data_IF_775767185824
#
_entry.id   IF_775767185824
#
_cell.length_a   1.000
_cell.length_b   1.000
_cell.length_c   1.000
_cell.angle_alpha   90.00
_cell.angle_beta   90.00
_cell.angle_gamma   90.00
#
_symmetry.space_group_name_H-M   'P 1'
#
loop_
_entity.id
_entity.type
_entity.pdbx_description
1 polymer ?
#
# COMPACT_ATOMS: atom_id res chain seq x y z
N UNK A 1 -30.97 -19.83 -25.89
CA UNK A 1 -30.84 -18.81 -26.24
C UNK A 1 -29.41 -17.45 -25.58
N UNK A 2 -28.88 -17.08 -27.30
CA UNK A 2 -27.89 -16.45 -27.24
C UNK A 2 -27.83 -15.04 -27.04
N UNK A 3 -28.11 -14.88 -25.69
CA UNK A 3 -27.85 -13.25 -24.94
C UNK A 3 -27.21 -12.49 -25.84
N UNK A 4 -27.53 -11.67 -26.02
CA UNK A 4 -26.76 -10.21 -26.82
C UNK A 4 -25.65 -10.34 -25.44
N UNK A 5 -24.04 -9.36 -25.74
CA UNK A 5 -23.10 -9.64 -24.76
C UNK A 5 -23.81 -8.15 -23.78
N UNK A 6 -23.91 -8.55 -22.51
CA UNK A 6 -24.13 -7.17 -21.44
C UNK A 6 -23.44 -5.97 -22.08
N UNK A 7 -24.04 -5.21 -22.28
CA UNK A 7 -23.51 -4.00 -22.34
C UNK A 7 -23.08 -3.28 -21.26
N UNK A 8 -22.08 -3.30 -21.11
CA UNK A 8 -20.98 -2.12 -20.50
C UNK A 8 -21.63 -0.91 -20.44
N UNK A 9 -21.57 -0.26 -19.58
CA UNK A 9 -22.35 1.00 -19.19
C UNK A 9 -20.36 1.99 -19.57
N UNK A 10 -20.55 3.12 -19.48
CA UNK A 10 -18.52 3.55 -19.08
C UNK A 10 -18.32 3.84 -17.89
N UNK A 11 -19.02 4.10 -16.45
CA UNK A 11 -18.75 3.47 -15.34
C UNK A 11 -18.32 2.01 -14.70
N UNK A 12 -19.06 1.56 -15.81
CA UNK A 12 -18.62 0.18 -15.53
C UNK A 12 -17.40 -0.43 -16.17
N UNK A 13 -16.87 0.01 -17.49
CA UNK A 13 -15.70 0.36 -18.20
C UNK A 13 -14.43 0.47 -17.36
N UNK A 14 -15.17 2.31 -16.82
CA UNK A 14 -14.33 2.34 -16.12
C UNK A 14 -13.85 1.41 -14.71
N UNK A 15 -14.66 1.04 -13.99
CA UNK A 15 -14.65 0.57 -12.77
C UNK A 15 -13.32 -1.02 -13.39
N UNK A 16 -14.05 -1.70 -14.35
CA UNK A 16 -13.00 -2.79 -14.93
C UNK A 16 -11.82 -2.77 -14.86
N UNK A 17 -11.56 -1.48 -15.91
CA UNK A 17 -10.34 -0.81 -16.29
C UNK A 17 -9.77 -0.83 -15.34
N UNK A 18 -10.18 0.31 -13.78
CA UNK A 18 -9.09 0.60 -12.65
C UNK A 18 -9.02 -0.72 -11.82
N UNK A 19 -10.01 -1.78 -11.53
CA UNK A 19 -9.93 -2.64 -10.74
C UNK A 19 -8.56 -4.13 -11.28
N UNK A 20 -8.60 -4.07 -12.47
CA UNK A 20 -7.81 -4.86 -13.72
C UNK A 20 -6.34 -4.61 -13.79
N UNK A 21 -6.17 -3.32 -14.21
CA UNK A 21 -4.90 -2.66 -14.38
C UNK A 21 -4.22 -1.59 -13.37
N UNK A 22 -3.15 -1.60 -13.18
CA UNK A 22 -2.00 -1.08 -12.63
C UNK A 22 -0.54 -0.55 -13.48
N UNK A 23 -0.39 0.92 -13.48
CA UNK A 23 0.78 1.25 -14.17
C UNK A 23 1.08 1.22 -15.54
N UNK A 24 -0.45 1.11 -16.45
CA UNK A 24 0.02 1.18 -18.33
C UNK A 24 1.00 1.83 -18.91
N UNK A 25 1.63 2.66 -18.09
CA UNK A 25 2.78 4.06 -18.27
C UNK A 25 4.04 3.44 -17.58
N UNK A 26 4.37 2.89 -16.58
CA UNK A 26 5.30 2.01 -15.89
C UNK A 26 6.37 1.06 -16.52
N UNK A 27 7.15 0.57 -16.56
CA UNK A 27 8.12 -0.45 -16.91
C UNK A 27 7.68 -1.92 -16.18
N UNK A 28 6.66 -2.08 -15.17
CA UNK A 28 5.98 -3.40 -14.71
C UNK A 28 4.65 -3.27 -14.79
N UNK A 29 4.15 -3.25 -16.35
CA UNK A 29 2.73 -3.11 -15.89
C UNK A 29 1.76 -4.28 -15.22
N UNK A 30 0.77 -4.36 -14.57
CA UNK A 30 -0.05 -5.30 -13.89
C UNK A 30 -1.24 -5.49 -14.67
N UNK A 31 -1.59 -6.20 -15.22
CA UNK A 31 -3.11 -6.57 -16.00
C UNK A 31 -3.68 -7.99 -15.00
N UNK A 32 -4.43 -8.01 -14.80
CA UNK A 32 -5.24 -8.67 -13.98
C UNK A 32 -6.20 -9.88 -15.21
N UNK A 33 -6.55 -11.06 -14.81
CA UNK A 33 -7.47 -11.90 -15.95
C UNK A 33 -8.56 -11.85 -15.22
N UNK A 34 -9.99 -12.17 -16.19
CA UNK A 34 -11.07 -12.10 -15.38
C UNK A 34 -11.08 -13.69 -14.63
N UNK A 35 -10.41 -14.11 -14.47
CA UNK A 35 -10.80 -15.35 -13.49
C UNK A 35 -9.77 -15.07 -12.21
N UNK A 36 -8.86 -13.78 -12.79
CA UNK A 36 -8.16 -13.23 -10.80
C UNK A 36 -9.01 -12.45 -10.21
N UNK A 37 -9.97 -11.89 -11.29
CA UNK A 37 -11.02 -11.00 -10.77
C UNK A 37 -12.09 -11.89 -10.23
N UNK A 38 -12.46 -12.34 -10.43
CA UNK A 38 -13.93 -13.08 -9.94
C UNK A 38 -13.05 -13.83 -8.35
N UNK A 39 -11.83 -14.19 -8.51
CA UNK A 39 -11.28 -14.87 -7.48
C UNK A 39 -11.19 -13.75 -6.07
N UNK A 40 -10.59 -12.58 -6.51
CA UNK A 40 -11.09 -11.35 -5.83
C UNK A 40 -12.28 -11.19 -5.27
N UNK A 41 -13.58 -11.43 -6.23
CA UNK A 41 -14.67 -11.00 -6.05
C UNK A 41 -14.74 -12.41 -4.81
N UNK A 42 -15.30 -13.21 -5.14
CA UNK A 42 -14.80 -14.59 -3.93
C UNK A 42 -13.88 -14.25 -2.94
N UNK A 43 -13.28 -13.48 -3.04
CA UNK A 43 -12.89 -12.81 -1.51
C UNK A 43 -13.52 -12.18 -0.58
N UNK A 44 -14.31 -11.15 -1.45
CA UNK A 44 -14.94 -10.00 -1.00
C UNK A 44 -16.00 -10.74 -0.34
N UNK A 45 -16.85 -11.87 -0.78
CA UNK A 45 -18.14 -12.78 -0.39
C UNK A 45 -17.80 -13.50 0.39
N UNK A 46 -16.22 -13.95 0.63
CA UNK A 46 -16.27 -14.57 1.99
C UNK A 46 -16.04 -13.86 2.97
N UNK A 47 -14.75 -12.18 3.44
CA UNK A 47 -15.06 -11.59 3.75
C UNK A 47 -16.10 -11.06 4.73
N UNK A 48 -17.10 -10.84 4.05
CA UNK A 48 -18.29 -10.19 3.87
C UNK A 48 -19.66 -11.31 4.86
N UNK A 49 -19.13 -12.33 4.87
CA UNK A 49 -19.96 -13.81 5.39
C UNK A 49 -21.23 -13.68 4.12
N UNK A 50 -21.32 -13.47 2.85
CA UNK A 50 -21.92 -13.24 2.28
C UNK A 50 -22.20 -14.42 1.14
N UNK A 51 -21.25 -15.60 1.22
CA UNK A 51 -21.02 -16.73 0.46
C UNK A 51 -22.50 -17.49 0.37
N UNK A 52 -23.59 -17.49 1.16
CA UNK A 52 -24.67 -18.42 0.68
C UNK A 52 -25.44 -17.38 -0.02
N UNK A 53 -25.72 -16.37 -0.40
CA UNK A 53 -26.19 -15.25 -0.90
C UNK A 53 -25.68 -15.84 -2.38
N UNK A 54 -24.18 -15.83 -3.04
CA UNK A 54 -23.93 -15.62 -3.90
C UNK A 54 -24.31 -17.06 -4.66
N UNK A 55 -24.29 -18.32 -3.14
CA UNK A 55 -24.46 -19.61 -4.61
C UNK A 55 -25.82 -19.86 -4.44
N UNK A 56 -27.03 -19.36 -4.00
CA UNK A 56 -28.40 -18.99 -4.29
C UNK A 56 -28.47 -18.86 -5.60
N UNK A 57 -27.93 -17.48 -6.00
CA UNK A 57 -28.41 -17.10 -7.26
C UNK A 57 -27.37 -18.04 -8.27
N UNK A 58 -26.15 -17.84 -8.65
CA UNK A 58 -25.09 -19.29 -9.17
C UNK A 58 -24.46 -20.30 -7.88
N UNK A 59 -25.27 -21.67 -7.84
CA UNK A 59 -25.32 -22.50 -7.04
C UNK A 59 -23.78 -23.43 -7.70
N UNK A 60 -22.84 -23.33 -6.93
CA UNK A 60 -21.45 -23.90 -6.66
C UNK A 60 -20.36 -23.30 -7.65
N UNK A 61 -21.28 -21.44 -7.60
CA UNK A 61 -19.90 -20.97 -7.76
C UNK A 61 -18.94 -20.64 -6.54
N UNK A 62 -19.50 -20.42 -5.58
CA UNK A 62 -18.33 -19.90 -4.55
C UNK A 62 -17.16 -21.55 -4.06
N UNK A 63 -17.28 -23.20 -4.38
CA UNK A 63 -16.41 -23.66 -4.63
C UNK A 63 -15.76 -23.20 -5.92
N UNK A 64 -15.78 -22.70 -6.89
CA UNK A 64 -14.94 -21.68 -7.89
C UNK A 64 -13.88 -21.02 -7.80
N UNK A 65 -14.29 -19.85 -6.99
CA UNK A 65 -14.04 -18.98 -6.67
C UNK A 65 -13.58 -18.54 -5.37
N UNK A 66 -13.88 -19.23 -4.47
CA UNK A 66 -13.13 -18.58 -3.14
C UNK A 66 -12.11 -19.60 -2.72
N UNK A 67 -11.30 -18.98 -2.16
CA UNK A 67 -10.23 -19.71 -1.44
C UNK A 67 -10.22 -20.34 0.16
N UNK A 68 -9.78 -21.33 0.02
CA UNK A 68 -9.52 -21.91 1.81
C UNK A 68 -9.41 -21.15 2.59
N UNK A 69 -8.00 -20.18 2.76
CA UNK A 69 -7.29 -19.46 3.52
C UNK A 69 -7.33 -17.93 3.17
N UNK A 70 -7.10 -17.47 4.40
CA UNK A 70 -6.99 -15.82 4.07
C UNK A 70 -6.53 -15.66 3.00
N UNK A 71 -6.85 -14.39 2.59
CA UNK A 71 -6.45 -13.61 1.93
C UNK A 71 -4.33 -14.12 1.42
N UNK A 72 -3.85 -13.59 2.71
CA UNK A 72 -2.23 -13.52 2.32
C UNK A 72 -1.80 -15.05 2.64
N UNK A 73 -2.73 -15.61 2.76
CA UNK A 73 -1.93 -16.98 3.06
C UNK A 73 -2.60 -18.13 2.39
N UNK A 74 -2.95 -17.41 1.11
CA UNK A 74 -3.41 -17.89 -0.24
C UNK A 74 -2.31 -17.81 -1.29
N UNK A 75 -1.43 -18.50 -1.76
CA UNK A 75 -0.49 -18.68 -2.79
C UNK A 75 -0.71 -17.69 -4.20
N UNK A 76 0.19 -17.19 -4.23
CA UNK A 76 0.00 -15.90 -5.42
C UNK A 76 -0.46 -17.17 -7.22
N UNK A 77 0.21 -18.16 -7.25
CA UNK A 77 -0.29 -19.26 -8.39
C UNK A 77 -1.45 -19.14 -8.28
N UNK A 78 -2.14 -19.53 -7.18
CA UNK A 78 -3.95 -19.87 -7.13
C UNK A 78 -4.90 -18.50 -7.62
N UNK A 79 -4.18 -17.70 -7.59
CA UNK A 79 -5.20 -16.52 -8.27
C UNK A 79 -4.78 -16.23 -9.36
N UNK A 80 -3.12 -16.67 -10.05
CA UNK A 80 -3.42 -16.76 -11.45
C UNK A 80 -4.02 -17.63 -12.09
N UNK A 81 -3.68 -18.93 -11.56
CA UNK A 81 -4.63 -20.05 -12.01
C UNK A 81 -5.75 -19.69 -13.41
N UNK A 82 -6.27 -19.99 -14.43
CA UNK A 82 -7.24 -19.68 -15.11
C UNK A 82 -8.34 -20.86 -14.43
N UNK A 83 -9.87 -20.13 -14.39
CA UNK A 83 -10.61 -21.16 -14.21
C UNK A 83 -11.84 -20.77 -14.94
N UNK A 84 -12.60 -22.29 -15.51
CA UNK A 84 -13.62 -22.33 -16.57
C UNK A 84 -14.47 -20.92 -16.29
N UNK A 85 -14.82 -19.76 -17.26
CA UNK A 85 -15.37 -18.85 -17.37
C UNK A 85 -16.39 -18.76 -17.93
N UNK A 86 -17.70 -18.65 -18.08
CA UNK A 86 -18.60 -18.31 -19.32
C UNK A 86 -18.14 -16.41 -20.17
N UNK A 87 -18.85 -16.54 -21.19
CA UNK A 87 -18.49 -15.04 -21.82
C UNK A 87 -19.24 -14.07 -20.64
N UNK A 88 -18.25 -12.45 -20.20
CA UNK A 88 -18.61 -12.20 -19.10
C UNK A 88 -19.42 -12.43 -17.82
N UNK A 89 -18.88 -13.98 -17.27
CA UNK A 89 -19.68 -14.08 -16.06
C UNK A 89 -18.75 -12.90 -15.00
N UNK A 90 -17.51 -12.59 -14.94
CA UNK A 90 -17.00 -11.91 -14.66
C UNK A 90 -17.67 -10.36 -14.21
N UNK A 91 -17.99 -10.15 -15.40
CA UNK A 91 -19.23 -8.63 -15.17
C UNK A 91 -20.55 -9.18 -14.47
N UNK A 92 -21.16 -10.07 -14.90
CA UNK A 92 -22.52 -10.63 -13.60
C UNK A 92 -21.96 -10.73 -12.17
N UNK A 93 -20.82 -11.44 -12.02
CA UNK A 93 -20.61 -11.49 -10.67
C UNK A 93 -19.84 -10.23 -10.02
N UNK A 94 -19.66 -9.27 -10.63
CA UNK A 94 -18.63 -7.92 -9.99
C UNK A 94 -20.93 -7.42 -10.26
N UNK A 95 -21.42 -7.34 -10.85
CA UNK A 95 -22.74 -6.56 -10.51
C UNK A 95 -23.66 -7.22 -9.68
N UNK A 96 -23.67 -8.42 -9.53
CA UNK A 96 -24.12 -9.11 -8.24
C UNK A 96 -23.71 -8.68 -6.88
N UNK A 97 -22.36 -8.65 -6.75
CA UNK A 97 -22.00 -8.23 -5.99
C UNK A 97 -22.30 -6.85 -5.33
N UNK A 98 -22.26 -5.66 -6.69
CA UNK A 98 -22.70 -4.56 -5.86
C UNK A 98 -24.37 -4.44 -5.47
N UNK A 99 -25.07 -5.17 -5.67
CA UNK A 99 -26.39 -5.26 -5.55
C UNK A 99 -26.66 -5.88 -3.83
N UNK A 100 -25.63 -7.06 -3.55
CA UNK A 100 -25.87 -8.23 -2.55
C UNK A 100 -25.21 -7.20 -1.41
N UNK A 101 -23.56 -6.40 -1.37
CA UNK A 101 -22.57 -6.17 -0.44
C UNK A 101 -22.47 -4.48 -0.64
N UNK A 102 -23.35 -4.00 0.57
CA UNK A 102 -22.95 -2.93 0.68
C UNK A 102 -21.43 -2.46 0.84
N UNK A 103 -20.85 -0.98 0.08
CA UNK A 103 -19.66 -1.07 -0.05
C UNK A 103 -18.82 -1.96 -1.19
N UNK A 104 -19.13 -3.04 -1.57
CA UNK A 104 -18.70 -4.28 -2.40
C UNK A 104 -17.87 -3.44 -3.57
N UNK A 105 -18.09 -2.08 -4.46
CA UNK A 105 -17.28 -1.21 -5.32
C UNK A 105 -15.90 -1.02 -4.70
N UNK A 106 -16.29 -0.22 -3.75
CA UNK A 106 -14.82 0.14 -2.90
C UNK A 106 -14.04 -0.87 -2.38
N UNK A 107 -14.55 -1.93 -1.57
CA UNK A 107 -13.94 -2.86 -1.15
C UNK A 107 -13.22 -3.67 -2.20
N UNK A 108 -13.98 -3.88 -3.32
CA UNK A 108 -13.24 -4.83 -4.32
C UNK A 108 -11.93 -3.63 -5.17
N UNK A 109 -12.36 -2.47 -5.05
CA UNK A 109 -10.90 -1.77 -5.87
C UNK A 109 -9.87 -1.34 -4.79
N UNK A 110 -10.33 -1.75 -3.34
CA UNK A 110 -9.07 -1.69 -2.29
C UNK A 110 -8.68 -2.90 -2.75
N UNK A 111 -9.36 -4.12 -2.26
CA UNK A 111 -8.62 -5.21 -2.52
C UNK A 111 -7.71 -5.77 -3.91
N UNK A 112 -8.38 -5.25 -4.84
CA UNK A 112 -7.66 -4.94 -6.31
C UNK A 112 -6.27 -4.22 -6.17
N UNK A 113 -6.26 -3.10 -5.51
CA UNK A 113 -5.29 -2.60 -5.63
C UNK A 113 -4.06 -2.84 -5.08
N UNK A 114 -4.79 -3.37 -3.68
CA UNK A 114 -3.79 -4.23 -2.90
C UNK A 114 -3.01 -5.32 -3.56
N UNK A 115 -3.84 -6.17 -4.61
CA UNK A 115 -2.96 -7.16 -5.09
C UNK A 115 -2.30 -6.89 -6.17
N UNK A 116 -2.77 -6.21 -7.02
CA UNK A 116 -2.31 -5.69 -8.18
C UNK A 116 -0.77 -4.75 -7.47
N UNK A 117 -0.14 -4.45 -6.51
CA UNK A 117 0.80 -3.71 -6.07
C UNK A 117 1.75 -5.35 -5.28
N UNK A 118 1.21 -6.37 -4.65
CA UNK A 118 1.55 -7.26 -4.65
C UNK A 118 2.01 -8.41 -5.98
N UNK A 119 1.16 -8.54 -6.93
CA UNK A 119 1.68 -8.89 -7.77
C UNK A 119 2.96 -8.13 -8.91
N UNK A 120 2.80 -6.86 -8.80
CA UNK A 120 3.77 -5.42 -9.18
C UNK A 120 5.52 -5.85 -8.08
N UNK A 121 4.88 -5.75 -6.87
CA UNK A 121 6.27 -6.18 -6.21
C UNK A 121 6.91 -7.71 -6.53
N UNK A 122 6.33 -8.96 -6.55
CA UNK A 122 6.52 -9.71 -6.96
C UNK A 122 7.57 -9.85 -8.35
N UNK A 123 7.05 -9.09 -8.96
CA UNK A 123 7.89 -8.68 -10.41
C UNK A 123 9.20 -7.82 -10.13
N UNK A 124 9.31 -6.75 -9.61
CA UNK A 124 10.19 -6.22 -9.60
C UNK A 124 11.38 -7.25 -8.62
N UNK A 125 10.85 -7.89 -7.47
CA UNK A 125 12.24 -8.89 -6.87
C UNK A 125 12.51 -9.68 -8.13
N UNK A 126 12.29 -10.17 -9.06
CA UNK A 126 12.70 -10.97 -9.98
C UNK A 126 13.61 -9.74 -10.57
N UNK A 127 12.85 -8.64 -11.11
CA UNK A 127 13.51 -7.79 -12.25
C UNK A 127 14.65 -7.04 -11.94
N UNK A 128 14.52 -6.85 -10.34
CA UNK A 128 15.51 -5.66 -9.73
C UNK A 128 16.82 -6.34 -10.11
N UNK A 129 18.00 -4.88 -10.46
CA UNK A 129 19.42 -5.58 -11.51
C UNK A 129 20.17 -5.56 -9.96
N UNK A 130 20.90 -6.67 -10.27
CA UNK A 130 22.44 -6.25 -9.08
C UNK A 130 22.93 -4.98 -9.06
N UNK A 131 23.41 -4.09 -8.21
CA UNK A 131 24.08 -3.02 -8.27
C UNK A 131 25.86 -3.31 -9.30
N UNK A 132 25.80 -2.49 -9.84
CA UNK A 132 26.95 -2.56 -10.26
C UNK A 132 28.97 -1.79 -9.54
N UNK A 133 29.93 -2.34 -9.25
CA UNK A 133 30.75 -1.56 -8.65
C UNK A 133 30.99 -0.22 -9.03
N UNK A 134 30.46 0.64 -10.00
CA UNK A 134 30.56 2.19 -9.99
C UNK A 134 29.55 2.74 -9.18
N UNK A 135 28.46 2.00 -8.81
CA UNK A 135 27.31 2.39 -8.11
C UNK A 135 27.49 2.24 -6.46
N UNK A 136 28.41 1.47 -6.05
CA UNK A 136 28.62 1.09 -4.82
C UNK A 136 30.30 1.29 -4.03
N UNK A 137 30.99 1.56 -5.31
CA UNK A 137 32.83 2.01 -4.95
C UNK A 137 32.95 2.69 -4.11
N UNK A 138 32.01 4.12 -3.98
CA UNK A 138 32.44 5.31 -3.43
C UNK A 138 32.14 5.37 -2.08
N UNK A 139 31.20 4.19 -1.93
CA UNK A 139 30.98 4.06 0.05
C UNK A 139 31.92 3.16 0.47
N UNK A 140 32.87 2.96 -0.36
CA UNK A 140 33.98 1.89 0.74
C UNK A 140 34.68 3.02 0.97
N UNK A 141 34.96 3.97 0.95
CA UNK A 141 35.92 5.16 1.71
C UNK A 141 36.20 5.39 3.25
N UNK A 142 34.16 4.94 3.46
CA UNK A 142 33.90 5.07 5.31
C UNK A 142 34.20 3.68 5.73
N UNK A 143 34.65 2.40 4.95
CA UNK A 143 35.16 1.21 5.52
C UNK A 143 36.22 0.08 4.87
N UNK A 144 36.93 0.96 4.02
CA UNK A 144 38.44 0.48 3.07
C UNK A 144 39.16 0.29 4.39
N UNK A 145 39.96 -0.60 4.26
CA UNK A 145 41.06 -1.58 5.07
C UNK A 145 40.66 -2.16 6.53
N UNK A 146 38.83 -1.91 6.57
CA UNK A 146 38.57 -2.74 7.65
C UNK A 146 38.19 -4.10 7.51
N UNK A 147 38.01 -4.33 6.18
CA UNK A 147 37.94 -5.24 5.75
C UNK A 147 38.53 -6.04 4.36
N UNK A 148 38.74 -7.61 4.05
CA UNK A 148 39.35 -7.67 2.49
C UNK A 148 38.35 -7.31 1.50
N UNK A 149 39.50 -6.58 0.64
CA UNK A 149 38.56 -5.73 -1.03
C UNK A 149 37.63 -6.44 -1.42
N UNK A 150 37.26 -7.66 -1.72
CA UNK A 150 37.12 -8.66 -2.38
C UNK A 150 35.48 -8.48 -1.57
N UNK A 151 35.60 -9.19 -0.01
CA UNK A 151 34.77 -9.21 0.96
C UNK A 151 33.63 -7.58 1.08
N UNK A 152 34.66 -6.46 0.87
CA UNK A 152 33.50 -5.80 1.40
C UNK A 152 33.39 -5.39 -0.19
N UNK A 153 33.64 -5.21 -1.39
CA UNK A 153 33.05 -5.19 -2.46
C UNK A 153 31.82 -6.29 -2.50
N UNK A 154 31.49 -7.65 -2.42
CA UNK A 154 30.82 -8.20 -2.10
C UNK A 154 29.39 -7.50 -0.74
N UNK A 155 29.97 -7.10 -0.26
CA UNK A 155 29.31 -6.63 1.38
C UNK A 155 28.56 -5.26 0.92
N UNK A 156 28.96 -4.35 0.24
CA UNK A 156 28.65 -3.00 -0.27
C UNK A 156 27.59 -3.47 -1.51
N UNK A 157 27.83 -4.66 -2.52
CA UNK A 157 26.79 -4.91 -3.48
C UNK A 157 25.47 -5.94 -2.55
N UNK A 158 25.60 -6.49 -1.96
CA UNK A 158 24.16 -6.93 -1.20
C UNK A 158 23.49 -5.83 -0.19
N UNK A 159 24.25 -4.77 0.45
CA UNK A 159 23.66 -3.83 1.17
C UNK A 159 22.60 -2.56 0.12
N UNK A 160 23.42 -2.43 -0.96
CA UNK A 160 22.48 -1.65 -2.21
C UNK A 160 21.32 -2.43 -3.05
N UNK A 161 21.54 -3.37 -2.74
CA UNK A 161 20.34 -4.59 -3.53
C UNK A 161 19.27 -4.70 -2.92
N UNK A 162 19.77 -5.10 -1.11
CA UNK A 162 18.58 -4.81 0.07
C UNK A 162 17.93 -3.69 0.15
N UNK A 163 18.63 -2.85 -0.31
CA UNK A 163 18.54 -1.33 0.05
C UNK A 163 17.17 -0.72 -0.92
N UNK A 164 17.78 -1.19 -2.43
CA UNK A 164 16.78 -1.06 -3.67
C UNK A 164 15.82 -1.98 -3.69
N UNK A 165 15.84 -2.92 -2.76
CA UNK A 165 14.02 -4.05 -2.85
C UNK A 165 13.60 -3.23 -1.35
N UNK A 166 14.21 -2.73 -0.56
CA UNK A 166 13.33 -1.82 0.66
C UNK A 166 12.66 -0.76 0.11
N UNK A 167 13.38 0.14 -0.92
CA UNK A 167 13.04 1.57 -1.15
C UNK A 167 11.80 1.15 -2.32
N UNK A 168 11.85 0.27 -3.11
CA UNK A 168 10.79 -0.36 -4.04
C UNK A 168 9.75 -0.52 -3.16
N UNK A 169 10.39 -1.34 -1.65
CA UNK A 169 8.85 -2.33 -1.08
C UNK A 169 7.99 -0.92 -0.68
N UNK A 170 8.83 0.28 0.23
CA UNK A 170 8.73 1.29 0.68
C UNK A 170 7.32 2.35 -0.26
N UNK A 171 7.89 2.50 -1.78
CA UNK A 171 7.52 2.95 -2.23
C UNK A 171 5.82 2.71 -2.92
N UNK A 172 5.88 1.09 -2.78
CA UNK A 172 4.45 0.65 -3.63
C UNK A 172 4.18 0.88 -2.61
N UNK A 173 4.00 0.39 -1.08
CA UNK A 173 3.41 0.21 -0.13
C UNK A 173 3.22 1.76 -0.12
N UNK A 174 3.90 3.07 0.09
CA UNK A 174 3.04 4.28 -0.07
C UNK A 174 1.96 4.63 -0.81
N UNK A 175 2.07 4.32 -2.37
CA UNK A 175 1.03 4.18 -3.52
C UNK A 175 -0.34 3.21 -2.76
N UNK A 176 -0.01 2.29 -2.15
CA UNK A 176 -1.31 1.77 -1.60
C UNK A 176 -1.98 2.39 -0.81
N UNK A 177 -1.00 2.47 0.20
CA UNK A 177 -1.53 3.07 2.20
C UNK A 177 -2.46 4.08 1.88
N UNK A 178 -2.45 5.40 1.26
CA UNK A 178 -3.06 6.11 1.70
C UNK A 178 -4.27 6.30 0.30
N UNK A 179 -4.25 6.07 -0.24
CA UNK A 179 -5.59 5.78 -1.28
C UNK A 179 -6.51 4.51 -1.23
N UNK A 180 -6.13 3.82 -0.05
CA UNK A 180 -6.80 2.49 0.31
C UNK A 180 -7.80 2.84 1.80
N UNK A 181 -6.83 3.80 2.61
CA UNK A 181 -7.33 4.56 3.47
C UNK A 181 -8.50 5.78 3.25
N UNK A 182 -8.20 6.58 2.37
CA UNK A 182 -8.66 7.17 1.87
C UNK A 182 -10.35 7.01 1.42
N UNK A 183 -10.20 5.90 0.54
CA UNK A 183 -11.54 5.21 -0.25
C UNK A 183 -11.97 4.41 1.25
N UNK A 184 -11.95 3.88 1.79
CA UNK A 184 -12.23 3.18 2.91
C UNK A 184 -12.99 3.97 3.65
N UNK A 185 -12.39 5.29 3.90
CA UNK A 185 -13.26 6.15 4.94
C UNK A 185 -14.25 7.04 4.20
N UNK A 186 -14.27 6.59 3.37
CA UNK A 186 -15.59 7.46 1.63
C UNK A 186 -14.76 8.96 1.51
N UNK A 187 -13.55 8.88 2.01
CA UNK A 187 -12.98 10.24 0.98
C UNK A 187 -12.45 10.04 -0.42
N UNK A 188 -11.46 10.80 -1.13
CA UNK A 188 -10.44 11.09 -1.93
C UNK A 188 -8.66 11.54 -1.90
N UNK A 189 -7.98 11.25 -2.45
CA UNK A 189 -6.90 11.86 -2.33
C UNK A 189 -6.38 13.07 -3.38
N UNK A 190 -6.20 14.15 -2.96
CA UNK A 190 -6.88 15.36 -3.69
C UNK A 190 -4.90 16.15 -4.46
N UNK A 191 -4.63 16.03 -5.49
CA UNK A 191 -3.25 16.23 -5.99
C UNK A 191 -3.40 18.12 -5.65
N UNK A 192 -2.08 18.70 -5.41
CA UNK A 192 -1.86 20.21 -5.50
C UNK A 192 -2.48 21.03 -6.38
N UNK A 193 -3.12 20.50 -8.09
CA UNK A 193 -4.16 21.19 -8.88
C UNK A 193 -5.27 21.32 -8.91
N UNK A 194 -5.37 20.22 -7.45
CA UNK A 194 -7.25 20.61 -7.34
C UNK A 194 -7.39 21.92 -6.16
N UNK A 195 -6.54 22.29 -5.62
CA UNK A 195 -6.30 23.55 -5.12
C UNK A 195 -7.28 23.61 -3.64
N UNK A 196 -7.76 22.54 -3.72
CA UNK A 196 -8.73 22.21 -2.52
C UNK A 196 -7.76 23.13 -0.90
N UNK A 197 -6.67 22.92 -0.69
CA UNK A 197 -6.11 23.09 -0.12
C UNK A 197 -5.17 23.92 -0.57
N UNK A 198 -4.70 25.60 -0.25
CA UNK A 198 -3.66 26.47 -0.78
C UNK A 198 -2.07 26.68 0.02
N UNK A 199 -1.80 26.41 -0.25
CA UNK A 199 -0.17 27.00 0.18
C UNK A 199 -0.47 28.48 0.90
N UNK A 200 -0.37 29.00 2.17
CA UNK A 200 -0.19 29.96 3.10
C UNK A 200 1.12 30.94 2.74
N UNK A 201 2.44 30.36 2.24
CA UNK A 201 3.46 31.63 1.65
C UNK A 201 3.02 31.58 0.22
N UNK A 202 2.19 30.78 -0.97
CA UNK A 202 1.82 31.11 -2.24
C UNK A 202 0.16 30.77 -2.41
N UNK A 203 -0.29 31.34 -2.70
CA UNK A 203 -1.76 31.11 -2.58
C UNK A 203 -2.19 30.65 -3.96
N UNK A 204 -1.28 30.55 -4.83
CA UNK A 204 -1.28 30.29 -6.23
C UNK A 204 -1.36 28.64 -6.21
N UNK A 205 -0.41 28.25 -5.34
CA UNK A 205 -0.03 26.84 -5.28
C UNK A 205 -1.00 26.46 -4.48
N UNK A 206 -1.36 25.10 -4.68
CA UNK A 206 -2.05 23.78 -4.08
C UNK A 206 -1.06 23.06 -3.32
N UNK A 207 -1.88 22.67 -2.25
CA UNK A 207 -1.06 21.64 -1.69
C UNK A 207 -1.80 20.00 -2.02
N UNK A 208 -1.22 18.75 -1.66
CA UNK A 208 -1.62 17.53 -1.55
C UNK A 208 -2.18 17.09 -0.27
N UNK A 209 -3.41 16.47 -0.64
CA UNK A 209 -4.59 16.20 0.43
C UNK A 209 -4.31 15.01 0.33
N UNK A 210 -3.59 13.71 1.49
CA UNK A 210 -3.75 12.43 1.12
C UNK A 210 -5.44 11.82 1.72
N UNK A 211 -6.07 12.48 2.27
CA UNK A 211 -7.63 12.10 1.65
C UNK A 211 -8.52 13.45 2.59
N UNK A 212 -9.39 14.03 1.18
CA UNK A 212 -10.45 14.83 1.18
C UNK A 212 -11.75 14.08 1.52
N UNK A 213 -12.70 14.92 2.49
CA UNK A 213 -13.36 14.21 3.02
C UNK A 213 -14.70 15.35 3.16
N UNK A 214 -15.86 15.55 2.58
CA UNK A 214 -17.03 16.53 2.81
C UNK A 214 -17.83 15.60 4.30
N UNK A 215 -17.82 16.18 4.84
CA UNK A 215 -18.68 15.76 6.18
C UNK A 215 -20.34 15.99 5.61
N UNK A 216 -21.63 15.50 6.64
CA UNK A 216 -22.88 15.62 6.45
C UNK A 216 -22.81 17.31 6.45
N UNK A 217 -22.52 17.96 7.32
CA UNK A 217 -22.85 19.39 7.55
C UNK A 217 -21.78 20.29 6.76
N UNK A 218 -21.32 19.67 5.30
CA UNK A 218 -20.81 20.67 4.36
C UNK A 218 -19.16 20.89 4.94
N UNK A 219 -18.74 20.37 5.84
CA UNK A 219 -17.38 21.05 6.27
C UNK A 219 -16.64 20.32 5.71
N UNK A 220 -15.44 20.32 4.99
CA UNK A 220 -14.17 19.48 4.51
C UNK A 220 -13.44 19.40 5.56
N UNK A 221 -12.80 17.93 5.59
CA UNK A 221 -11.67 17.52 6.25
C UNK A 221 -10.31 17.31 5.77
N UNK A 222 -9.71 17.80 6.07
CA UNK A 222 -7.71 17.47 4.92
C UNK A 222 -7.58 16.49 6.32
N UNK A 223 -7.47 15.16 5.72
CA UNK A 223 -6.45 14.06 6.41
C UNK A 223 -4.84 13.93 6.20
N UNK A 224 -3.99 13.86 6.98
CA UNK A 224 -2.77 13.45 6.41
C UNK A 224 -2.64 12.38 7.57
N UNK A 225 -1.95 11.44 6.54
CA UNK A 225 -2.13 9.66 6.81
C UNK A 225 -0.51 9.28 6.79
N UNK A 226 0.17 9.04 8.26
CA UNK A 226 1.16 8.68 8.31
C UNK A 226 1.54 7.20 9.08
N UNK A 227 2.36 6.68 8.21
CA UNK A 227 2.73 5.42 8.82
C UNK A 227 3.38 5.18 10.29
N UNK A 228 3.91 6.24 10.20
CA UNK A 228 5.07 6.39 11.48
C UNK A 228 5.63 7.85 11.17
N UNK A 229 5.78 8.96 12.16
CA UNK A 229 6.33 10.02 12.70
C UNK A 229 8.09 9.28 12.47
N UNK A 230 9.25 9.79 11.64
CA UNK A 230 10.23 9.30 12.24
C UNK A 230 11.62 10.70 12.11
N UNK A 231 12.51 10.54 12.88
CA UNK A 231 14.03 11.58 13.03
C UNK A 231 15.03 11.17 11.71
N UNK A 232 14.24 11.69 10.53
CA UNK A 232 15.37 11.34 9.29
C UNK A 232 16.48 12.20 9.18
N UNK A 233 17.57 11.90 8.89
CA UNK A 233 18.87 12.68 8.82
C UNK A 233 18.61 13.99 7.97
N UNK A 234 18.04 13.86 6.96
CA UNK A 234 17.47 15.09 5.89
C UNK A 234 16.57 16.22 6.45
N UNK A 235 15.74 15.84 7.65
CA UNK A 235 14.67 16.57 7.88
C UNK A 235 14.53 17.68 8.45
N UNK A 236 14.94 18.77 8.33
CA UNK A 236 14.90 20.18 8.82
C UNK A 236 13.89 20.79 7.52
N UNK A 237 14.15 20.80 6.34
CA UNK A 237 13.01 21.23 5.74
C UNK A 237 11.82 21.06 5.44
N UNK A 238 11.50 19.47 5.41
CA UNK A 238 10.55 18.77 5.36
C UNK A 238 9.26 18.91 6.04
N UNK A 239 10.41 18.64 7.65
CA UNK A 239 9.57 18.73 9.03
C UNK A 239 8.88 20.15 8.89
N UNK A 240 9.86 21.52 8.38
CA UNK A 240 8.77 22.63 8.30
C UNK A 240 7.35 22.59 7.57
N UNK A 241 7.71 21.85 6.52
CA UNK A 241 6.45 21.78 5.46
C UNK A 241 5.30 20.76 6.31
N UNK A 242 5.38 19.98 6.66
CA UNK A 242 4.72 18.85 7.68
C UNK A 242 4.07 19.98 8.51
N UNK A 243 4.41 20.42 9.51
CA UNK A 243 3.94 21.52 10.43
C UNK A 243 2.72 22.80 9.22
N UNK A 244 3.56 23.20 8.37
CA UNK A 244 2.31 23.97 7.82
C UNK A 244 1.41 23.60 6.94
N UNK A 245 1.37 22.29 7.12
CA UNK A 245 0.59 21.81 6.23
C UNK A 245 -1.26 21.51 7.10
N UNK A 246 -0.85 22.16 8.82
CA UNK A 246 -2.21 22.17 9.38
C UNK A 246 -2.44 23.87 9.22
N UNK A 247 -1.74 25.04 8.83
CA UNK A 247 -2.23 26.08 8.22
C UNK A 247 -2.96 26.82 7.42
N UNK A 248 -2.26 25.45 6.34
CA UNK A 248 -2.77 25.95 4.86
C UNK A 248 -4.21 25.05 5.01
N UNK A 249 -4.49 24.42 5.74
CA UNK A 249 -5.88 23.61 6.00
C UNK A 249 -6.59 24.78 6.62
N UNK A 250 -6.23 25.01 7.48
CA UNK A 250 -6.53 26.22 8.17
C UNK A 250 -7.47 27.46 7.60
N UNK A 251 -6.43 28.00 6.62
CA UNK A 251 -6.56 29.08 5.67
C UNK A 251 -7.44 28.77 4.83
N UNK A 252 -7.74 27.71 4.41
CA UNK A 252 -7.90 26.95 3.39
C UNK A 252 -9.62 26.89 3.46
N UNK A 253 -10.34 27.05 4.74
CA UNK A 253 -11.48 26.49 5.55
C UNK A 253 -11.73 25.26 5.63
N UNK A 254 -10.78 24.08 5.48
CA UNK A 254 -10.69 22.98 6.31
C UNK A 254 -10.02 22.43 7.64
N UNK A 255 -11.18 21.26 7.98
CA UNK A 255 -10.00 21.22 9.19
C UNK A 255 -8.95 19.75 9.54
N UNK A 256 -7.81 20.29 9.35
CA UNK A 256 -7.12 19.33 9.46
C UNK A 256 -6.96 18.17 10.26
N UNK A 257 -6.66 16.95 9.84
CA UNK A 257 -6.91 15.70 10.71
C UNK A 257 -5.42 14.78 10.53
N UNK A 258 -4.73 14.87 11.32
CA UNK A 258 -3.04 14.15 12.05
C UNK A 258 -3.90 12.48 12.03
N UNK A 259 -3.80 11.64 11.09
CA UNK A 259 -3.43 9.76 11.58
C UNK A 259 -2.68 9.76 11.59
N UNK A 260 -1.63 9.26 13.00
CA UNK A 260 -0.76 8.24 12.94
C UNK A 260 -0.38 6.98 13.20
N UNK A 261 -0.01 5.92 12.29
CA UNK A 261 -0.42 4.54 12.92
C UNK A 261 0.40 4.01 13.77
N UNK A 262 1.56 4.46 14.09
CA UNK A 262 2.52 3.99 14.82
C UNK A 262 2.44 4.91 16.01
N UNK A 263 2.59 4.48 17.39
CA UNK A 263 2.51 5.41 18.59
C UNK A 263 3.65 6.02 18.84
N UNK A 264 5.01 5.75 18.68
CA UNK A 264 6.33 5.72 18.92
C UNK A 264 6.65 6.83 19.43
N UNK A 265 6.87 7.06 20.68
CA UNK A 265 6.99 8.30 20.94
C UNK A 265 8.23 9.36 20.55
N UNK A 266 8.43 10.52 20.01
CA UNK A 266 9.36 11.45 19.49
C UNK A 266 8.98 12.83 19.57
N UNK A 267 9.63 13.74 19.52
CA UNK A 267 9.00 15.39 19.64
C UNK A 267 8.81 15.45 18.60
N UNK A 268 8.86 15.55 17.42
CA UNK A 268 8.39 15.40 15.79
C UNK A 268 7.03 15.62 16.10
N UNK A 269 6.58 13.93 16.70
CA UNK A 269 5.31 13.63 16.38
C UNK A 269 4.15 14.58 17.49
N UNK A 270 4.88 14.85 18.84
CA UNK A 270 4.54 15.75 19.71
C UNK A 270 4.33 16.70 19.16
N UNK A 271 5.25 18.00 18.28
CA UNK A 271 5.58 18.92 17.71
C UNK A 271 3.92 19.22 16.75
N UNK A 272 3.86 18.06 15.94
CA UNK A 272 2.94 18.24 14.78
C UNK A 272 1.72 17.88 15.54
N UNK A 273 1.17 17.06 16.62
CA UNK A 273 0.53 16.68 17.52
C UNK A 273 -0.06 17.92 17.69
N UNK A 274 0.24 19.14 18.43
CA UNK A 274 0.20 20.15 18.76
C UNK A 274 -0.02 21.19 17.94
N UNK A 275 0.23 21.55 16.71
CA UNK A 275 0.65 21.82 15.58
C UNK A 275 -1.04 22.11 14.78
N UNK A 276 -1.70 20.80 14.80
CA UNK A 276 -2.62 20.36 14.23
C UNK A 276 -4.04 20.84 15.12
N UNK A 277 -3.93 20.45 16.23
CA UNK A 277 -5.22 20.95 17.55
C UNK A 277 -4.86 22.39 17.45
N UNK A 278 -3.53 23.24 17.67
CA UNK A 278 -4.11 24.53 17.68
C UNK A 278 -4.16 25.11 16.21
N UNK A 279 -4.50 24.65 14.84
CA UNK A 279 -5.05 25.14 14.15
C UNK A 279 -6.68 24.42 14.12
N UNK A 280 -7.31 24.16 15.22
CA UNK A 280 -8.58 23.87 15.47
C UNK A 280 -9.17 22.16 14.74
N UNK A 281 -7.57 21.83 14.57
CA UNK A 281 -7.88 19.70 13.63
C UNK A 281 -7.81 19.06 14.62
N UNK A 282 -7.54 17.82 14.63
CA UNK A 282 -7.31 16.56 15.54
C UNK A 282 -6.47 15.64 15.03
N UNK A 283 -5.78 15.10 15.69
CA UNK A 283 -4.61 14.30 16.03
C UNK A 283 -5.31 12.92 16.60
N UNK A 284 -4.86 11.93 16.01
CA UNK A 284 -5.31 9.91 16.45
C UNK A 284 -3.89 10.00 16.00
N UNK A 285 -3.84 8.84 17.16
CA UNK A 285 -2.58 8.42 17.01
C UNK A 285 -2.27 6.63 17.44
N UNK A 286 -1.51 6.36 17.11
CA UNK A 286 -1.64 4.78 16.99
C UNK A 286 -3.21 3.91 17.36
N UNK A 287 -3.58 3.59 18.54
CA UNK A 287 -5.10 3.18 18.35
C UNK A 287 -6.31 3.85 18.45
N UNK A 288 -5.86 5.07 18.96
CA UNK A 288 -6.96 6.20 18.73
C UNK A 288 -7.11 6.35 17.17
N UNK A 289 -5.96 6.47 16.32
CA UNK A 289 -6.20 6.45 14.78
C UNK A 289 -6.99 5.16 14.22
N UNK A 290 -6.79 4.06 14.48
CA UNK A 290 -7.48 2.59 14.13
C UNK A 290 -8.70 2.93 14.74
N UNK A 291 -9.41 3.11 15.73
CA UNK A 291 -10.37 3.34 16.10
C UNK A 291 -11.33 4.47 15.23
N UNK A 292 -10.74 5.93 15.21
CA UNK A 292 -10.69 6.81 14.31
C UNK A 292 -11.08 6.21 12.60
N UNK A 293 -10.34 5.50 12.09
CA UNK A 293 -10.51 4.97 10.51
C UNK A 293 -11.96 4.12 10.88
N UNK A 294 -11.57 2.97 11.98
CA UNK A 294 -12.48 1.70 11.69
C UNK A 294 -14.26 2.47 11.95
N UNK A 295 -14.87 3.80 12.41
CA UNK A 295 -15.43 4.15 13.04
C UNK A 295 -16.05 5.12 11.63
N UNK A 296 -14.73 6.05 10.90
CA UNK A 296 -15.41 6.63 10.03
C UNK A 296 -15.76 6.10 8.40
N UNK A 297 -15.04 4.29 8.20
CA UNK A 297 -15.55 3.47 7.17
C UNK A 297 -16.53 2.46 7.60
N UNK A 298 -17.36 2.83 8.38
CA UNK A 298 -18.68 2.04 8.75
C UNK A 298 -18.16 0.51 8.77
N UNK A 299 -19.19 -0.65 8.81
CA UNK A 299 -18.83 -2.40 9.52
C UNK A 299 -18.36 -2.25 8.21
N UNK A 300 -18.55 -2.48 7.04
CA UNK A 300 -17.51 -3.35 5.77
C UNK A 300 -16.51 -2.64 5.60
N UNK A 301 -15.81 -1.74 5.49
CA UNK A 301 -14.94 -1.12 5.01
C UNK A 301 -14.15 -1.24 6.50
N UNK A 302 -14.30 -1.13 7.65
CA UNK A 302 -13.92 -1.59 8.94
C UNK A 302 -13.16 -2.66 8.74
N UNK A 303 -14.17 -3.63 8.30
CA UNK A 303 -13.76 -5.46 8.14
C UNK A 303 -12.02 -5.21 7.09
N UNK A 304 -12.61 -4.35 6.38
CA UNK A 304 -11.41 -4.43 5.39
C UNK A 304 -9.87 -4.17 5.90
N UNK A 305 -10.28 -2.62 6.52
CA UNK A 305 -8.75 -2.00 7.41
C UNK A 305 -8.14 -2.88 8.34
N UNK A 306 -9.32 -3.81 9.11
CA UNK A 306 -8.75 -4.48 10.47
C UNK A 306 -7.74 -5.76 9.32
N UNK A 307 -8.20 -6.60 8.16
CA UNK A 307 -7.94 -7.43 7.67
C UNK A 307 -6.53 -7.17 6.90
N UNK A 308 -6.89 -5.68 6.19
CA UNK A 308 -5.78 -5.77 5.29
C UNK A 308 -4.40 -4.88 5.27
N UNK A 309 -5.06 -3.98 6.47
CA UNK A 309 -4.01 -3.08 6.92
C UNK A 309 -3.57 -3.60 8.37
N UNK A 310 -4.66 -3.38 9.70
CA UNK A 310 -3.95 -3.49 10.72
C UNK A 310 -3.17 -4.58 11.25
N UNK A 311 -4.12 -5.72 10.60
CA UNK A 311 -3.55 -7.13 11.32
C UNK A 311 -2.28 -7.26 10.81
N UNK A 312 -2.50 -7.42 9.54
CA UNK A 312 -0.70 -8.06 9.08
C UNK A 312 0.29 -7.01 9.57
N UNK A 313 0.27 -5.38 9.37
CA UNK A 313 1.11 -4.38 10.17
C UNK A 313 1.62 -5.01 11.64
N UNK A 314 0.11 -5.22 12.40
CA UNK A 314 0.60 -5.64 14.18
C UNK A 314 0.97 -6.90 13.80
N UNK A 315 1.19 -7.65 12.97
CA UNK A 315 1.86 -8.95 13.11
C UNK A 315 3.62 -9.11 12.97
N UNK A 316 3.49 -7.81 11.99
CA UNK A 316 4.96 -7.88 11.97
C UNK A 316 5.58 -7.11 12.80
N UNK A 317 5.58 -5.91 13.44
CA UNK A 317 5.30 -5.33 14.78
C UNK A 317 5.62 -5.90 15.78
N UNK A 318 4.88 -7.37 16.14
CA UNK A 318 4.91 -8.22 17.38
C UNK A 318 6.69 -8.73 17.51
N UNK A 319 6.95 -8.25 16.47
CA UNK A 319 9.01 -9.39 16.75
C UNK A 319 9.66 -8.41 17.16
N UNK A 320 9.16 -7.26 17.37
CA UNK A 320 10.16 -6.44 18.87
C UNK A 320 9.46 -6.91 20.15
N UNK A 321 10.53 -7.10 20.85
CA UNK A 321 10.12 -7.64 22.06
C UNK A 321 10.63 -6.46 23.53
N UNK A 322 9.87 -5.96 24.47
CA UNK A 322 10.13 -5.14 25.77
C UNK A 322 11.38 -5.66 26.26
N UNK A 323 12.31 -5.57 26.21
CA UNK A 323 13.77 -5.84 27.22
C UNK A 323 13.15 -5.27 28.53
N UNK A 324 13.37 -6.06 29.53
CA UNK A 324 13.44 -6.33 31.25
C UNK A 324 11.64 -5.34 31.53
N UNK A 325 10.85 -5.24 30.58
CA UNK A 325 9.14 -4.76 30.92
C UNK A 325 9.45 -3.39 30.60
N UNK A 326 10.14 -2.95 29.90
CA UNK A 326 10.56 -0.84 29.83
C UNK A 326 10.16 -0.56 27.97
N UNK A 327 9.10 -0.56 28.22
CA UNK A 327 8.34 -0.07 26.92
C UNK A 327 9.03 0.78 25.82
N UNK A 328 9.90 1.53 26.40
CA UNK A 328 10.70 2.31 25.78
C UNK A 328 12.13 1.53 25.00
N UNK A 329 12.40 0.49 25.69
CA UNK A 329 13.46 -0.62 25.76
C UNK A 329 13.39 -1.69 24.72
N UNK A 330 13.20 -1.40 23.45
CA UNK A 330 12.79 -2.63 22.23
C UNK A 330 13.93 -3.69 22.25
N UNK A 331 14.00 -5.11 21.66
CA UNK A 331 14.94 -5.58 21.07
C UNK A 331 14.05 -6.35 20.09
N UNK A 332 14.55 -6.67 18.80
CA UNK A 332 14.57 -7.17 17.57
C UNK A 332 14.85 -8.35 17.88
N UNK A 333 14.02 -10.00 17.59
CA UNK A 333 14.17 -10.91 17.48
C UNK A 333 14.73 -11.38 16.43
N UNK A 334 15.86 -11.32 15.32
CA UNK A 334 16.15 -11.53 14.42
C UNK A 334 16.28 -12.73 14.15
N UNK A 335 15.77 -13.19 12.84
CA UNK A 335 16.28 -14.79 12.39
C UNK A 335 17.55 -14.85 11.42
N UNK A 336 18.86 -15.84 11.45
CA UNK A 336 19.87 -15.84 10.64
C UNK A 336 19.31 -15.49 9.20
N UNK A 337 20.07 -14.95 8.72
CA UNK A 337 19.79 -14.58 7.20
C UNK A 337 21.27 -14.95 6.20
N UNK A 338 21.29 -15.51 5.34
CA UNK A 338 21.83 -16.12 4.04
C UNK A 338 21.23 -15.86 3.12
N UNK A 339 22.09 -15.03 2.71
CA UNK A 339 21.92 -14.51 1.09
C UNK A 339 23.03 -15.28 -0.01
N UNK A 340 22.14 -16.21 -1.11
CA UNK A 340 22.83 -16.14 -1.96
C UNK A 340 22.64 -15.87 -3.74
N UNK A 341 23.71 -16.10 -4.09
CA UNK A 341 23.08 -16.22 -5.70
C UNK A 341 23.36 -17.57 -6.56
N UNK A 342 22.75 -18.39 -6.79
CA UNK A 342 23.04 -19.34 -7.78
C UNK A 342 22.25 -19.72 -8.93
N UNK A 343 23.10 -19.61 -10.46
CA UNK A 343 22.54 -19.91 -11.27
C UNK A 343 21.25 -19.59 -12.07
N UNK A 344 20.98 -17.92 -12.17
CA UNK A 344 19.73 -17.02 -12.35
C UNK A 344 18.57 -17.02 -11.55
N UNK A 345 19.22 -17.33 -10.34
CA UNK A 345 18.24 -17.31 -8.76
C UNK A 345 18.71 -16.47 -7.77
N UNK A 346 18.10 -15.75 -6.83
CA UNK A 346 18.64 -15.67 -5.40
C UNK A 346 17.87 -16.66 -4.61
N UNK A 347 18.77 -16.81 -3.45
CA UNK A 347 17.99 -17.63 -2.58
C UNK A 347 18.07 -16.82 -1.22
N UNK A 348 17.17 -16.39 -0.41
CA UNK A 348 17.61 -16.25 0.54
C UNK A 348 16.47 -17.11 1.70
N UNK A 349 17.67 -16.93 2.55
CA UNK A 349 17.23 -18.36 4.09
C UNK A 349 17.39 -17.47 5.00
N UNK A 350 15.72 -17.66 5.83
CA UNK A 350 15.73 -16.81 7.09
C UNK A 350 15.08 -17.72 8.27
N UNK A 351 16.07 -17.81 8.71
CA UNK A 351 15.94 -18.71 10.27
C UNK A 351 15.62 -20.59 9.28
N UNK A 352 14.49 -21.03 9.47
CA UNK A 352 14.18 -22.03 8.75
C UNK A 352 13.53 -22.11 7.56
N UNK A 353 13.42 -20.81 7.22
CA UNK A 353 12.54 -20.49 5.79
C UNK A 353 13.31 -19.98 5.16
N UNK A 354 12.92 -20.18 3.63
CA UNK A 354 13.42 -19.88 2.20
C UNK A 354 12.79 -19.54 1.37
N UNK A 355 13.23 -18.24 0.58
CA UNK A 355 12.66 -17.42 -0.22
C UNK A 355 13.00 -17.70 -1.66
N UNK A 356 12.91 -17.99 -2.52
CA UNK A 356 13.57 -18.33 -3.63
C UNK A 356 13.10 -17.32 -4.48
N UNK A 357 13.77 -16.43 -5.46
CA UNK A 357 13.86 -15.03 -6.28
C UNK A 357 14.26 -15.70 -7.75
N UNK A 358 13.51 -15.77 -8.73
CA UNK A 358 13.56 -16.64 -10.04
C UNK A 358 13.95 -15.37 -10.63
N UNK A 359 14.94 -14.83 -11.08
CA UNK A 359 16.36 -13.81 -11.95
C UNK A 359 15.45 -13.59 -13.24
N UNK A 360 15.04 -12.92 -13.73
CA UNK A 360 14.87 -11.81 -15.23
C UNK A 360 15.12 -10.53 -14.66
N UNK A 361 16.50 -10.15 -14.86
CA UNK A 361 16.70 -8.99 -14.85
C UNK A 361 16.05 -7.91 -15.88
N UNK A 362 15.85 -7.24 -15.20
CA UNK A 362 15.13 -5.95 -16.08
C UNK A 362 16.35 -4.29 -16.25
N UNK A 363 17.42 -4.12 -17.13
CA UNK A 363 18.27 -3.01 -16.64
C UNK A 363 17.81 -2.17 -16.64
N UNK A 364 16.33 -1.73 -17.04
CA UNK A 364 15.04 -0.09 -16.69
C UNK A 364 15.60 0.30 -15.37
N UNK A 365 15.33 -0.74 -14.56
CA UNK A 365 14.95 -0.61 -13.19
C UNK A 365 15.96 -0.11 -12.66
N UNK A 366 17.65 -0.05 -12.91
CA UNK A 366 18.50 0.24 -12.49
C UNK A 366 18.72 1.61 -12.41
N UNK A 367 18.20 2.45 -12.77
CA UNK A 367 17.88 4.00 -12.69
C UNK A 367 17.01 3.93 -11.59
N UNK A 368 17.81 4.80 -10.69
CA UNK A 368 16.66 5.56 -9.90
C UNK A 368 16.61 6.62 -10.46
N UNK A 369 15.17 6.41 -10.97
CA UNK A 369 14.49 7.24 -11.74
C UNK A 369 14.36 8.35 -10.73
N UNK A 370 15.18 9.54 -11.06
CA UNK A 370 14.35 11.38 -10.82
C UNK A 370 13.58 10.98 -11.55
N UNK A 371 12.33 10.88 -10.28
CA UNK A 371 10.71 11.56 -10.94
C UNK A 371 10.56 12.08 -12.28
N UNK A 372 10.15 12.15 -13.25
CA UNK A 372 9.73 13.39 -13.79
C UNK A 372 9.05 14.06 -13.25
N UNK A 373 9.64 15.12 -13.68
CA UNK A 373 8.78 16.50 -12.46
C UNK A 373 7.25 16.28 -13.67
N UNK A 374 6.42 16.13 -12.87
CA UNK A 374 4.67 16.29 -12.99
C UNK A 374 4.69 17.77 -13.48
N UNK A 375 5.40 18.54 -15.18
CA UNK A 375 5.24 18.92 -16.31
C UNK A 375 4.54 17.81 -16.46
N UNK A 376 3.01 18.01 -16.60
CA UNK A 376 2.05 18.86 -17.14
C UNK A 376 0.52 18.16 -16.50
#
# INVERSE_FOLDING_TARGET
MKNSPPKLDAEESKLLTKVMTLGTATNLPVVMTPSELVKLIGVVYRDTGRTEQLDKVYPGTSAKIMPHHDYYSVPDDWFIEPIQLDEFEHVELMRLGAKQIPDFVTYLRCLSELHKRRRKYAMILSAQPMPTMVQVSPRALVEYGRLNTEALASWLTWRKFFYDLDNRSAQETGYLFEPVLAAAIGGEPKGARAKVVKRTDDHSKGRQVDCWKIRPDGKPLAYEFKLRVTIAASGQGRFGEELQFAEDCANSGAIPVLVVLDPTPNPRLRDLQAEFEAKGGHAYIGDAAWAHLEEEAGGIMATFIERYVRTPISAISSFEVEVDGDTDRKRLRLLDLEARMVEGDIIFKIGEHERLIARVEDATLSDDGSTPNDEQ
#
